data_IF_216668866730
#
_entry.id   IF_216668866730
#
_cell.length_a   1.000
_cell.length_b   1.000
_cell.length_c   1.000
_cell.angle_alpha   90.00
_cell.angle_beta   90.00
_cell.angle_gamma   90.00
#
_symmetry.space_group_name_H-M   'P 1'
#
loop_
_entity.id
_entity.type
_entity.pdbx_description
1 polymer ?
#
# COMPACT_ATOMS: atom_id res chain seq x y z
N UNK A 1 -3.94 0.41 -11.99
CA UNK A 1 -5.42 0.36 -12.54
C UNK A 1 -6.64 0.65 -11.71
N UNK A 2 -7.17 1.54 -12.06
CA UNK A 2 -8.24 2.45 -10.96
C UNK A 2 -9.59 1.43 -12.22
N UNK A 3 -10.62 1.24 -10.97
CA UNK A 3 -11.46 0.47 -11.09
C UNK A 3 -12.18 1.64 -12.07
N UNK A 4 -13.71 1.21 -12.74
CA UNK A 4 -13.99 2.06 -13.09
C UNK A 4 -14.95 3.32 -12.16
N UNK A 5 -15.18 4.71 -13.01
CA UNK A 5 -15.32 5.86 -11.79
C UNK A 5 -16.32 5.64 -11.60
N UNK A 6 -17.35 4.92 -11.61
CA UNK A 6 -18.28 4.12 -10.47
C UNK A 6 -18.22 3.27 -9.20
N UNK A 7 -16.75 2.88 -9.41
CA UNK A 7 -16.66 1.94 -8.03
C UNK A 7 -16.23 2.15 -7.21
N UNK A 8 -15.28 4.07 -7.39
CA UNK A 8 -14.43 4.75 -6.41
C UNK A 8 -15.63 5.30 -5.49
N UNK A 9 -15.37 4.78 -4.74
CA UNK A 9 -15.83 5.32 -3.02
C UNK A 9 -16.14 6.69 -2.90
N UNK A 10 -17.54 7.18 -2.46
CA UNK A 10 -17.84 8.52 -2.73
C UNK A 10 -17.59 8.99 -1.36
N UNK A 11 -16.42 8.73 -0.84
CA UNK A 11 -15.69 9.28 0.69
C UNK A 11 -15.35 11.60 0.13
N UNK A 12 -15.22 11.62 1.01
CA UNK A 12 -14.83 13.20 1.44
C UNK A 12 -12.94 12.87 1.65
N UNK A 13 -12.66 11.91 1.95
CA UNK A 13 -11.30 12.02 2.18
C UNK A 13 -10.80 11.64 0.63
N UNK A 14 -10.03 11.97 0.02
CA UNK A 14 -9.02 11.91 -1.41
C UNK A 14 -8.17 10.42 -1.37
N UNK A 15 -7.67 9.88 -0.04
CA UNK A 15 -6.78 9.07 0.23
C UNK A 15 -8.13 7.40 -0.08
N UNK A 16 -9.55 8.02 0.08
CA UNK A 16 -10.44 6.63 0.11
C UNK A 16 -10.37 6.03 1.12
N UNK A 17 -11.14 4.70 1.22
CA UNK A 17 -11.06 3.68 2.12
C UNK A 17 -10.04 2.48 2.07
N UNK A 18 -8.92 2.37 2.94
CA UNK A 18 -8.49 1.43 3.37
C UNK A 18 -9.01 -0.04 2.71
N UNK A 19 -8.07 -0.56 1.61
CA UNK A 19 -8.73 -1.91 0.95
C UNK A 19 -9.23 -1.70 -0.61
N UNK A 20 -9.19 0.19 -0.50
CA UNK A 20 -9.61 0.08 -2.31
C UNK A 20 -8.07 0.06 -2.50
N UNK A 21 -8.31 -0.36 -3.98
CA UNK A 21 -7.06 -0.93 -4.74
C UNK A 21 -7.18 0.10 -5.83
N UNK A 22 -6.33 1.23 -5.52
CA UNK A 22 -6.07 2.77 -6.20
C UNK A 22 -4.75 3.07 -5.95
N UNK A 23 -4.01 3.73 -7.20
CA UNK A 23 -2.95 4.39 -7.08
C UNK A 23 -2.88 5.48 -8.30
N UNK A 24 -2.57 6.83 -8.07
CA UNK A 24 -2.75 7.82 -8.95
C UNK A 24 -0.83 8.13 -9.51
N UNK A 25 -0.81 7.44 -10.86
CA UNK A 25 0.54 7.45 -11.33
C UNK A 25 0.40 7.96 -12.97
N UNK A 26 1.52 8.18 -13.62
CA UNK A 26 1.55 7.72 -15.03
C UNK A 26 1.35 6.35 -15.76
N UNK A 27 0.27 6.67 -16.69
CA UNK A 27 -0.21 5.34 -17.46
C UNK A 27 -0.24 5.54 -18.63
N UNK A 28 0.03 4.22 -19.60
CA UNK A 28 -0.34 4.59 -20.83
C UNK A 28 -1.32 3.49 -21.35
N UNK A 29 -2.37 3.81 -21.82
CA UNK A 29 -3.55 2.85 -21.25
C UNK A 29 -3.95 2.20 -22.88
N UNK A 30 -4.37 0.75 -23.18
CA UNK A 30 -5.31 0.82 -24.35
C UNK A 30 -6.50 -0.05 -24.07
N UNK A 31 -7.21 0.39 -24.49
CA UNK A 31 -9.12 -0.52 -24.41
C UNK A 31 -9.57 -0.48 -25.22
N UNK A 32 -10.61 -2.29 -25.30
CA UNK A 32 -10.96 -2.47 -26.44
C UNK A 32 -12.19 -3.03 -26.36
N UNK A 33 -13.81 -2.63 -26.81
CA UNK A 33 -14.60 -3.48 -26.55
C UNK A 33 -15.25 -4.65 -27.32
N UNK A 34 -15.19 -5.55 -26.59
CA UNK A 34 -14.23 -6.64 -27.84
C UNK A 34 -16.02 -7.75 -28.09
N UNK A 35 -16.82 -7.10 -26.97
CA UNK A 35 -18.53 -7.86 -27.56
C UNK A 35 -19.28 -6.71 -26.44
N UNK A 36 -20.55 -6.30 -26.52
CA UNK A 36 -21.68 -5.66 -25.96
C UNK A 36 -21.16 -6.14 -24.93
N UNK A 37 -20.92 -5.30 -23.60
CA UNK A 37 -20.72 -5.31 -22.42
C UNK A 37 -19.18 -5.82 -22.26
N UNK A 38 -18.60 -6.48 -22.51
CA UNK A 38 -17.43 -7.21 -22.74
C UNK A 38 -16.29 -5.91 -23.00
N UNK A 39 -15.17 -5.50 -22.45
CA UNK A 39 -14.68 -4.87 -22.68
C UNK A 39 -12.63 -5.69 -21.96
N UNK A 40 -11.72 -5.20 -22.70
CA UNK A 40 -10.95 -5.77 -22.59
C UNK A 40 -9.62 -4.79 -22.25
N UNK A 41 -8.95 -4.43 -21.10
CA UNK A 41 -7.42 -3.42 -21.53
C UNK A 41 -6.47 -3.39 -20.64
N UNK A 42 -5.21 -3.05 -21.11
CA UNK A 42 -3.84 -3.37 -20.86
C UNK A 42 -3.38 -1.93 -20.62
N UNK A 43 -2.49 -1.59 -19.35
CA UNK A 43 -1.97 -0.27 -19.54
C UNK A 43 -0.59 -0.94 -18.77
N UNK A 44 0.69 -0.44 -18.76
CA UNK A 44 2.26 0.41 -18.51
C UNK A 44 1.63 1.65 -17.71
N UNK A 45 2.38 1.06 -16.56
CA UNK A 45 2.22 2.20 -15.16
C UNK A 45 3.18 2.52 -14.85
N UNK A 46 3.41 3.81 -14.33
CA UNK A 46 4.84 4.11 -13.44
C UNK A 46 4.93 3.69 -12.68
N UNK A 47 6.24 2.48 -12.59
CA UNK A 47 6.43 1.83 -11.10
C UNK A 47 6.93 2.66 -9.85
N UNK A 48 6.58 2.00 -8.39
CA UNK A 48 7.70 2.27 -7.65
C UNK A 48 7.32 1.27 -6.49
N UNK A 49 8.30 1.52 -5.74
CA UNK A 49 8.65 0.08 -4.60
C UNK A 49 8.54 0.63 -3.18
N UNK A 50 6.96 0.13 -2.59
CA UNK A 50 7.06 0.71 -0.91
C UNK A 50 8.17 -0.69 -0.53
N UNK A 51 9.50 -0.07 -0.43
CA UNK A 51 10.50 -1.17 0.93
C UNK A 51 9.59 -0.77 2.29
N UNK A 52 10.02 -2.26 2.75
CA UNK A 52 9.74 -1.92 4.17
C UNK A 52 10.97 -0.63 4.99
N UNK A 53 10.48 0.28 4.54
CA UNK A 53 10.67 1.40 5.22
C UNK A 53 10.67 2.14 6.61
N UNK A 54 11.96 1.82 7.37
CA UNK A 54 12.83 2.25 8.28
C UNK A 54 13.85 2.20 8.26
N UNK A 55 14.85 2.23 8.70
CA UNK A 55 15.85 2.07 9.36
C UNK A 55 16.01 1.61 10.52
N UNK A 56 14.88 0.83 10.92
CA UNK A 56 14.92 0.06 12.08
C UNK A 56 15.15 -1.57 11.51
N UNK A 57 14.65 -1.82 10.10
CA UNK A 57 14.87 -3.54 9.83
C UNK A 57 15.93 -3.40 9.34
N UNK A 58 17.40 -2.88 8.79
CA UNK A 58 18.53 -2.86 8.74
C UNK A 58 19.02 -3.54 9.97
N UNK A 59 19.61 -4.69 9.29
CA UNK A 59 19.94 -5.41 10.71
C UNK A 59 21.40 -5.46 11.16
N UNK A 60 21.72 -4.22 10.69
CA UNK A 60 23.43 -3.90 10.50
C UNK A 60 24.04 -2.49 10.82
N UNK A 61 23.51 -1.72 11.00
CA UNK A 61 23.66 -0.37 11.23
C UNK A 61 23.15 0.34 12.33
N UNK A 62 23.02 1.03 13.33
CA UNK A 62 22.89 1.98 13.79
C UNK A 62 22.89 3.51 13.07
N UNK A 63 21.94 3.73 12.66
CA UNK A 63 21.73 4.50 11.48
C UNK A 63 21.09 4.76 10.61
N UNK A 64 20.09 4.83 10.31
CA UNK A 64 19.15 5.44 9.28
C UNK A 64 19.41 5.38 7.90
N UNK A 65 19.81 4.83 7.43
CA UNK A 65 20.33 4.12 6.21
C UNK A 65 21.08 2.68 6.13
N UNK A 66 20.82 2.03 5.30
CA UNK A 66 21.51 0.85 4.82
C UNK A 66 22.87 1.08 4.77
N UNK A 67 23.09 1.74 5.79
CA UNK A 67 24.24 2.37 5.79
C UNK A 67 25.24 0.92 5.79
N UNK A 68 26.06 1.01 4.90
CA UNK A 68 27.50 0.29 4.88
C UNK A 68 27.78 -0.95 5.83
N UNK A 69 27.70 -2.45 5.20
CA UNK A 69 28.15 -3.09 5.62
C UNK A 69 27.27 -4.01 6.29
N UNK A 70 26.53 -4.62 6.21
CA UNK A 70 25.76 -5.87 6.32
C UNK A 70 26.25 -6.90 6.03
N UNK A 71 26.65 -8.02 7.07
CA UNK A 71 27.08 -9.38 6.00
C UNK A 71 26.28 -10.77 6.06
N UNK A 72 25.55 -10.74 5.25
CA UNK A 72 24.14 -11.76 5.27
C UNK A 72 25.02 -12.78 4.44
N UNK A 73 25.45 -14.07 4.77
CA UNK A 73 26.00 -14.74 4.21
C UNK A 73 27.51 -14.84 3.41
N UNK A 74 28.39 -14.02 4.14
CA UNK A 74 29.35 -13.57 3.51
C UNK A 74 29.32 -12.17 2.51
N UNK A 75 28.20 -12.08 2.29
CA UNK A 75 27.51 -10.74 1.28
C UNK A 75 26.99 -9.76 2.02
N UNK A 76 27.84 -8.68 1.51
CA UNK A 76 27.56 -7.21 1.81
C UNK A 76 26.66 -6.65 0.74
N UNK A 77 25.02 -6.81 1.47
CA UNK A 77 24.36 -6.01 0.91
C UNK A 77 24.05 -5.01 1.32
N UNK A 78 24.28 -3.78 0.37
CA UNK A 78 24.30 -2.17 0.04
C UNK A 78 22.71 -2.45 -0.72
N UNK A 79 21.44 -1.86 -0.37
CA UNK A 79 20.36 -1.10 -1.06
C UNK A 79 20.74 0.28 -0.91
N UNK A 80 21.32 0.51 -2.21
CA UNK A 80 21.11 2.04 -2.47
C UNK A 80 19.98 2.83 -2.87
N UNK A 81 18.87 2.26 -1.96
CA UNK A 81 17.37 2.56 -2.15
C UNK A 81 16.93 2.69 -0.72
N UNK A 82 16.95 3.50 -0.44
CA UNK A 82 16.14 4.30 1.40
C UNK A 82 15.48 4.53 1.20
N UNK A 83 14.70 4.98 0.02
CA UNK A 83 13.54 6.00 -0.44
C UNK A 83 12.58 5.34 0.08
N UNK A 84 12.26 4.82 0.96
CA UNK A 84 11.16 4.13 1.31
C UNK A 84 9.59 5.19 1.14
N UNK A 85 9.08 5.12 0.72
CA UNK A 85 7.53 5.58 0.77
C UNK A 85 7.23 6.57 -0.20
N UNK A 86 6.27 5.62 -1.33
CA UNK A 86 5.54 6.72 -2.44
C UNK A 86 6.32 7.26 -3.16
N UNK A 87 5.69 7.64 -4.61
CA UNK A 87 6.15 8.74 -5.40
C UNK A 87 6.75 10.30 -4.80
N UNK A 88 6.74 10.49 -3.41
CA UNK A 88 7.03 11.35 -3.08
C UNK A 88 8.19 11.90 -2.20
N UNK A 89 8.74 10.88 -1.94
CA UNK A 89 10.11 10.71 -1.23
C UNK A 89 11.21 10.18 -2.27
N UNK A 90 11.34 11.43 -2.70
CA UNK A 90 12.58 11.52 -3.59
C UNK A 90 14.00 11.49 -2.51
N UNK A 91 14.65 10.40 -2.52
CA UNK A 91 15.80 9.92 -1.51
C UNK A 91 17.02 9.43 -2.50
N UNK A 92 16.55 8.94 -3.80
CA UNK A 92 17.09 7.41 -4.49
C UNK A 92 17.61 7.34 -5.35
N UNK A 93 19.09 7.53 -5.40
CA UNK A 93 19.97 7.55 -6.51
C UNK A 93 20.20 6.01 -7.36
N UNK A 94 19.12 4.87 -7.09
CA UNK A 94 18.89 3.58 -7.89
C UNK A 94 17.41 4.07 -7.96
N UNK A 95 16.29 3.13 -8.88
CA UNK A 95 14.95 2.60 -8.88
C UNK A 95 15.19 1.03 -8.44
N UNK A 96 14.12 0.77 -7.44
CA UNK A 96 14.33 -0.79 -7.26
C UNK A 96 13.28 -1.25 -8.18
N UNK A 97 13.18 -0.87 -9.34
CA UNK A 97 11.68 -1.36 -10.73
C UNK A 97 12.59 -0.95 -11.79
N UNK A 98 12.60 -2.44 -12.54
CA UNK A 98 13.09 -2.72 -13.74
C UNK A 98 12.03 -2.53 -14.97
N UNK A 99 11.22 -2.10 -15.23
CA UNK A 99 10.24 -2.05 -15.94
C UNK A 99 9.11 -1.50 -15.27
N UNK A 100 7.61 -0.85 -16.42
CA UNK A 100 6.79 -0.81 -15.98
C UNK A 100 6.31 -1.71 -14.92
N UNK A 101 4.87 -1.34 -14.69
CA UNK A 101 3.98 -2.02 -13.83
C UNK A 101 2.92 -2.38 -15.09
N UNK A 102 2.84 -3.29 -15.12
CA UNK A 102 1.66 -3.63 -16.59
C UNK A 102 0.13 -4.29 -15.58
N UNK A 103 -0.38 -3.92 -16.06
CA UNK A 103 -2.13 -4.55 -15.63
C UNK A 103 -2.79 -4.77 -16.69
N UNK A 104 -3.28 -6.06 -16.76
CA UNK A 104 -4.79 -6.15 -18.01
C UNK A 104 -5.67 -6.70 -16.96
N UNK A 105 -6.82 -6.28 -17.98
CA UNK A 105 -8.26 -6.13 -17.26
C UNK A 105 -9.26 -6.95 -18.27
N UNK A 106 -10.42 -7.28 -17.20
CA UNK A 106 -11.60 -7.61 -18.40
C UNK A 106 -12.47 -6.66 -17.73
N UNK A 107 -13.32 -6.17 -18.24
CA UNK A 107 -14.84 -5.77 -17.62
C UNK A 107 -16.09 -6.13 -18.20
N UNK A 108 -17.01 -6.66 -17.02
CA UNK A 108 -18.36 -7.17 -17.94
C UNK A 108 -19.76 -6.31 -17.04
N UNK A 109 -19.99 -5.72 -18.46
CA UNK A 109 -21.84 -5.19 -18.09
C UNK A 109 -22.47 -5.47 -18.70
N UNK A 110 -23.16 -6.78 -17.48
CA UNK A 110 -24.07 -7.35 -18.46
C UNK A 110 -25.58 -7.02 -18.20
N UNK A 111 -25.61 -5.42 -17.84
CA UNK A 111 -26.83 -4.43 -17.58
C UNK A 111 -27.43 -4.56 -16.10
N UNK A 112 -27.09 -5.28 -15.13
CA UNK A 112 -27.62 -5.67 -14.29
C UNK A 112 -26.64 -5.65 -12.98
N UNK A 113 -24.93 -5.10 -13.33
CA UNK A 113 -24.06 -4.59 -12.42
C UNK A 113 -22.92 -4.30 -13.23
N UNK A 114 -21.43 -4.38 -12.93
CA UNK A 114 -20.22 -4.05 -12.96
C UNK A 114 -19.50 -5.26 -12.66
N UNK A 115 -18.34 -5.92 -13.44
CA UNK A 115 -17.18 -6.98 -12.72
C UNK A 115 -16.17 -6.62 -13.56
N UNK A 116 -15.29 -6.59 -12.44
CA UNK A 116 -14.10 -6.41 -13.16
C UNK A 116 -13.04 -7.46 -12.65
N UNK A 117 -12.16 -7.82 -13.54
CA UNK A 117 -10.79 -9.06 -13.09
C UNK A 117 -9.90 -8.44 -13.69
N UNK A 118 -8.56 -8.02 -13.00
CA UNK A 118 -7.49 -7.62 -13.14
C UNK A 118 -6.46 -8.77 -12.67
N UNK A 119 -5.35 -8.74 -13.70
CA UNK A 119 -3.72 -9.05 -13.48
C UNK A 119 -2.84 -8.22 -13.21
N UNK A 120 -1.91 -8.12 -12.33
CA UNK A 120 -0.62 -7.12 -11.92
C UNK A 120 0.22 -8.08 -12.05
N UNK A 121 1.72 -7.09 -12.64
CA UNK A 121 2.64 -7.63 -13.04
C UNK A 121 3.79 -6.88 -12.70
N UNK A 122 4.63 -6.94 -11.75
CA UNK A 122 5.40 -5.98 -11.18
C UNK A 122 7.01 -6.53 -11.72
N UNK A 123 7.90 -5.42 -11.38
CA UNK A 123 9.77 -5.81 -12.05
C UNK A 123 10.06 -5.14 -11.39
N UNK A 124 10.67 -5.95 -9.79
CA UNK A 124 11.49 -5.66 -8.93
C UNK A 124 12.78 -5.17 -9.39
N UNK A 125 13.71 -4.53 -9.10
CA UNK A 125 15.11 -4.77 -9.31
C UNK A 125 16.02 -4.26 -8.24
N UNK A 126 17.27 -4.64 -7.90
CA UNK A 126 17.63 -4.46 -6.74
C UNK A 126 19.46 -4.66 -6.91
N UNK A 127 20.44 -3.70 -6.07
CA UNK A 127 21.94 -3.96 -6.59
C UNK A 127 22.54 -4.48 -5.45
N UNK A 128 22.92 -5.79 -5.35
CA UNK A 128 23.69 -6.91 -4.09
C UNK A 128 25.16 -6.94 -4.33
N UNK A 129 25.84 -6.06 -3.34
CA UNK A 129 26.98 -5.74 -3.80
C UNK A 129 27.33 -7.13 -2.79
N UNK A 130 28.83 -8.05 -3.59
CA UNK A 130 29.01 -9.21 -3.18
C UNK A 130 30.48 -8.43 -2.79
N UNK A 131 31.06 -8.49 -1.53
CA UNK A 131 32.56 -9.02 -1.05
C UNK A 131 33.26 -10.00 -1.04
N UNK A 132 34.09 -9.29 -1.51
CA UNK A 132 35.20 -10.91 -1.79
C UNK A 132 35.66 -11.40 -0.58
N UNK A 133 36.42 -12.54 -0.46
CA UNK A 133 35.99 -12.89 1.35
C UNK A 133 37.70 -12.26 2.00
N UNK A 134 36.96 -11.98 3.03
CA UNK A 134 37.85 -11.10 3.51
C UNK A 134 38.25 -9.30 3.47
N UNK A 135 37.34 -9.51 2.17
CA UNK A 135 37.32 -7.68 1.81
C UNK A 135 36.31 -7.31 2.71
N UNK A 136 35.33 -7.06 3.02
CA UNK A 136 34.42 -6.64 3.85
C UNK A 136 34.35 -6.89 5.43
N UNK A 137 34.51 -5.71 6.07
CA UNK A 137 34.25 -6.13 7.31
C UNK A 137 33.69 -5.27 8.25
N UNK A 138 32.31 -6.01 9.53
CA UNK A 138 31.74 -5.20 9.87
C UNK A 138 32.07 -3.84 10.25
N UNK A 139 31.37 -2.80 10.08
CA UNK A 139 31.79 -1.21 10.13
C UNK A 139 32.38 -0.80 9.55
N UNK A 140 33.16 -1.55 8.43
CA UNK A 140 33.83 -1.05 6.93
C UNK A 140 33.23 0.05 6.45
N UNK A 141 33.36 1.44 6.15
CA UNK A 141 32.59 1.84 4.85
C UNK A 141 33.73 2.26 3.71
N UNK A 142 34.50 1.41 3.77
CA UNK A 142 35.07 1.13 2.50
C UNK A 142 34.40 -0.05 1.75
N UNK A 143 33.98 -0.26 0.71
CA UNK A 143 33.32 -1.59 0.24
C UNK A 143 33.91 -1.89 -1.32
N UNK A 144 34.85 -3.25 -1.63
CA UNK A 144 35.19 -3.90 -2.21
C UNK A 144 34.93 -4.67 -2.93
N UNK A 145 34.07 -4.89 -3.80
CA UNK A 145 33.50 -5.81 -4.18
C UNK A 145 32.37 -5.68 -5.90
N UNK A 146 32.03 -6.42 -6.31
CA UNK A 146 31.42 -6.82 -7.39
C UNK A 146 29.45 -6.65 -7.35
N UNK A 147 29.03 -4.91 -7.74
CA UNK A 147 27.53 -5.58 -7.42
C UNK A 147 26.60 -6.08 -8.59
N UNK A 148 26.88 -7.21 -8.28
CA UNK A 148 25.25 -8.00 -9.19
C UNK A 148 24.00 -7.31 -9.19
N UNK A 149 22.97 -6.76 -10.14
CA UNK A 149 21.61 -6.86 -11.10
C UNK A 149 20.99 -8.02 -10.01
N UNK A 150 20.02 -7.72 -9.08
CA UNK A 150 19.17 -9.05 -9.16
C UNK A 150 17.37 -8.08 -9.34
N UNK A 151 16.79 -9.31 -9.94
CA UNK A 151 15.50 -8.72 -10.46
C UNK A 151 14.36 -10.02 -9.96
N UNK A 152 13.64 -9.43 -9.30
CA UNK A 152 12.42 -10.56 -8.88
C UNK A 152 11.17 -9.91 -9.26
N UNK A 153 10.31 -10.86 -9.80
CA UNK A 153 8.98 -10.89 -10.40
C UNK A 153 7.94 -11.08 -9.55
N UNK A 154 7.32 -9.57 -9.48
CA UNK A 154 5.68 -10.13 -8.49
C UNK A 154 4.45 -10.10 -9.15
N UNK A 155 3.65 -10.42 -8.54
CA UNK A 155 2.05 -10.73 -9.55
C UNK A 155 1.09 -10.47 -8.26
N UNK A 156 0.40 -10.11 -8.66
CA UNK A 156 -1.42 -10.15 -8.31
C UNK A 156 -2.55 -10.41 -8.80
N UNK A 157 -3.48 -10.36 -8.07
CA UNK A 157 -4.51 -10.87 -8.91
C UNK A 157 -6.04 -9.93 -8.26
N UNK A 158 -6.55 -9.32 -8.80
CA UNK A 158 -8.05 -8.81 -7.69
C UNK A 158 -9.09 -8.71 -8.67
N UNK A 159 -10.08 -7.95 -8.43
CA UNK A 159 -11.52 -7.42 -9.27
C UNK A 159 -12.16 -6.61 -8.30
N UNK A 160 -13.37 -6.20 -8.96
CA UNK A 160 -13.99 -5.61 -8.55
C UNK A 160 -15.77 -5.74 -9.16
N UNK A 161 -16.84 -5.01 -8.17
CA UNK A 161 -17.94 -5.21 -8.46
C UNK A 161 -18.51 -3.85 -8.17
N UNK A 162 -19.74 -3.74 -8.95
CA UNK A 162 -20.76 -3.04 -8.13
C UNK A 162 -22.13 -3.49 -8.34
N UNK A 163 -23.32 -3.71 -7.65
CA UNK A 163 -24.27 -4.02 -8.00
C UNK A 163 -25.39 -3.09 -7.56
N UNK A 164 -26.20 -2.77 -8.28
CA UNK A 164 -27.58 -2.58 -7.87
C UNK A 164 -28.53 -3.36 -7.23
N UNK A 165 -28.44 -3.35 -5.92
CA UNK A 165 -29.22 -4.32 -5.02
C UNK A 165 -30.88 -3.77 -5.02
N UNK A 166 -31.07 -2.40 -5.25
CA UNK A 166 -32.29 -2.00 -5.74
C UNK A 166 -31.92 -0.85 -6.17
N UNK A 167 -32.66 -1.17 -7.50
CA UNK A 167 -32.04 -0.05 -8.53
C UNK A 167 -32.75 1.27 -8.13
N UNK A 168 -31.70 2.30 -8.54
CA UNK A 168 -31.96 3.56 -7.98
C UNK A 168 -32.20 4.12 -6.64
N UNK A 169 -31.82 3.10 -5.67
CA UNK A 169 -31.87 3.29 -4.18
C UNK A 169 -31.05 2.72 -3.79
N UNK A 170 -30.19 1.91 -4.21
CA UNK A 170 -29.25 0.74 -2.90
C UNK A 170 -28.34 0.08 -3.93
N UNK A 171 -27.01 0.29 -3.72
CA UNK A 171 -26.05 -0.13 -4.45
C UNK A 171 -24.81 -1.04 -3.74
N UNK A 172 -24.28 -2.01 -4.28
CA UNK A 172 -23.10 -2.86 -3.21
C UNK A 172 -22.05 -2.44 -4.48
N UNK A 173 -21.19 -2.10 -3.40
CA UNK A 173 -19.42 -2.27 -4.44
C UNK A 173 -18.78 -2.73 -3.80
N UNK A 174 -17.72 -3.60 -4.21
CA UNK A 174 -16.72 -3.94 -3.47
C UNK A 174 -15.80 -4.46 -4.51
N UNK A 175 -14.40 -4.40 -3.65
CA UNK A 175 -12.97 -4.46 -4.25
C UNK A 175 -11.86 -5.54 -3.76
N UNK A 176 -11.02 -6.03 -4.44
CA UNK A 176 -10.12 -6.97 -3.27
C UNK A 176 -8.87 -6.81 -4.71
N UNK A 177 -7.71 -7.40 -4.24
CA UNK A 177 -6.50 -7.40 -4.45
C UNK A 177 -5.56 -9.09 -3.87
N UNK A 178 -5.16 -9.57 -4.44
CA UNK A 178 -4.90 -10.57 -3.69
C UNK A 178 -3.15 -11.22 -4.78
N UNK A 179 -2.00 -10.67 -3.97
CA UNK A 179 -0.46 -11.17 -4.34
C UNK A 179 0.73 -10.98 -3.60
N UNK A 180 1.57 -10.71 -4.20
CA UNK A 180 3.37 -10.36 -3.72
C UNK A 180 3.80 -9.59 -4.55
N UNK A 181 4.65 -8.76 -3.87
CA UNK A 181 4.57 -7.19 -4.17
C UNK A 181 4.01 -6.21 -4.91
N UNK A 182 2.18 -6.28 -3.65
CA UNK A 182 1.01 -5.74 -4.47
C UNK A 182 0.87 -4.71 -3.60
N UNK A 183 1.75 -4.39 -2.30
CA UNK A 183 1.09 -3.54 -1.43
C UNK A 183 1.23 -2.13 -1.15
N UNK A 184 1.67 -1.53 -2.33
CA UNK A 184 1.35 -0.41 -2.78
C UNK A 184 0.51 -0.02 -3.73
N UNK A 185 -0.27 -0.67 -3.93
CA UNK A 185 -1.75 -0.68 -4.99
C UNK A 185 -2.89 -0.85 -3.94
N UNK A 186 -2.61 -0.96 -2.35
CA UNK A 186 -3.79 -0.30 -1.60
C UNK A 186 -3.83 0.92 -0.71
N UNK A 187 -4.70 1.55 -0.34
CA UNK A 187 -5.05 2.85 -0.17
C UNK A 187 -3.82 3.35 0.95
N UNK A 188 -3.64 2.26 2.30
CA UNK A 188 -2.68 2.26 2.74
C UNK A 188 -1.42 2.19 3.09
N UNK A 189 -0.92 1.48 1.53
CA UNK A 189 0.39 1.43 0.96
C UNK A 189 1.31 0.34 1.87
N UNK A 190 0.56 -0.48 2.32
CA UNK A 190 1.76 -1.80 2.85
C UNK A 190 3.26 -2.01 1.61
N UNK A 191 3.98 -2.40 2.47
CA UNK A 191 5.24 -2.87 1.95
C UNK A 191 5.09 -4.09 1.03
N UNK A 192 5.79 -3.48 -0.47
CA UNK A 192 5.84 -4.68 -1.40
C UNK A 192 6.93 -5.72 -1.35
N UNK A 193 8.18 -5.12 -0.85
CA UNK A 193 8.97 -5.99 -0.68
C UNK A 193 9.86 -5.96 0.71
N UNK A 194 10.69 -6.52 1.00
CA UNK A 194 12.06 -6.60 1.76
C UNK A 194 13.18 -7.55 1.48
N UNK A 195 14.25 -7.42 2.27
CA UNK A 195 15.45 -7.77 1.84
C UNK A 195 15.07 -9.53 2.24
N UNK A 196 15.75 -10.35 1.21
CA UNK A 196 16.01 -12.22 1.07
C UNK A 196 17.27 -11.89 1.78
N UNK A 197 17.62 -13.51 2.13
CA UNK A 197 18.61 -13.89 2.46
C UNK A 197 19.69 -13.51 2.28
N UNK A 198 20.09 -13.57 0.90
CA UNK A 198 20.85 -13.51 -0.03
C UNK A 198 20.99 -11.79 -0.69
N UNK A 199 20.40 -11.34 0.55
CA UNK A 199 20.25 -9.64 0.29
C UNK A 199 19.76 -9.29 -1.05
N UNK A 200 18.81 -9.66 -2.05
CA UNK A 200 18.00 -9.71 -2.96
C UNK A 200 16.89 -9.03 -2.34
N UNK A 201 15.79 -8.73 -3.11
CA UNK A 201 14.26 -8.52 -2.73
C UNK A 201 13.94 -9.38 -2.53
N UNK A 202 12.82 -9.74 -1.36
CA UNK A 202 12.25 -10.79 -1.18
C UNK A 202 10.63 -10.10 -0.85
N UNK A 203 9.68 -10.85 -2.13
CA UNK A 203 8.59 -10.53 -2.33
C UNK A 203 7.67 -10.62 -0.90
N UNK A 204 7.00 -9.27 -0.29
CA UNK A 204 5.64 -9.75 0.69
C UNK A 204 4.23 -9.86 -0.02
N UNK A 205 3.99 -11.19 0.92
CA UNK A 205 2.60 -11.36 -0.12
C UNK A 205 1.60 -10.43 0.79
N UNK A 206 0.50 -9.97 0.70
CA UNK A 206 -0.14 -8.98 1.56
C UNK A 206 -1.82 -9.53 0.17
N UNK A 207 -2.73 -8.60 0.78
CA UNK A 207 -4.11 -8.70 0.50
C UNK A 207 -5.04 -7.69 1.25
N UNK A 208 -5.56 -7.00 0.00
CA UNK A 208 -6.60 -5.89 -0.01
C UNK A 208 -7.99 -6.22 0.09
N UNK A 209 -9.03 -5.74 0.63
CA UNK A 209 -10.30 -6.21 0.12
C UNK A 209 -11.01 -4.64 0.73
N UNK A 210 -12.46 -4.15 0.18
CA UNK A 210 -13.31 -3.47 0.47
C UNK A 210 -14.61 -3.70 0.28
N UNK A 211 -15.52 -3.23 0.97
CA UNK A 211 -16.96 -4.04 0.38
C UNK A 211 -17.90 -2.05 0.87
N UNK A 212 -18.59 -2.08 0.43
CA UNK A 212 -19.81 -0.71 0.96
C UNK A 212 -21.25 -0.78 0.32
N UNK A 213 -21.68 -0.05 0.82
CA UNK A 213 -23.37 0.49 0.70
C UNK A 213 -23.67 1.47 -0.06
N UNK A 214 -24.22 2.04 -0.36
CA UNK A 214 -24.15 3.16 -1.10
C UNK A 214 -25.55 3.18 -1.33
N UNK A 215 -26.70 4.17 -0.51
CA UNK A 215 -28.18 4.57 -0.81
C UNK A 215 -28.49 6.11 -1.38
N UNK A 216 -29.37 5.67 -2.07
CA UNK A 216 -29.84 7.03 -2.64
C UNK A 216 -31.69 7.39 -2.86
N UNK A 217 -31.55 7.46 -0.60
CA UNK A 217 -33.22 7.96 -0.33
C UNK A 217 -33.74 8.78 -0.98
N UNK A 218 -33.15 9.78 -1.52
CA UNK A 218 -33.68 10.63 -2.14
C UNK A 218 -32.94 11.43 -3.68
N UNK A 219 -34.09 12.18 -4.29
CA UNK A 219 -32.73 12.72 -5.34
C UNK A 219 -31.70 13.96 -4.76
N UNK A 220 -30.59 14.11 -5.03
CA UNK A 220 -29.72 14.98 -4.24
C UNK A 220 -29.17 14.50 -2.76
N UNK A 221 -29.40 13.33 -2.40
CA UNK A 221 -28.96 12.90 -0.92
C UNK A 221 -28.53 11.07 -1.55
N UNK A 222 -26.87 11.35 -1.13
CA UNK A 222 -26.00 9.89 -1.27
C UNK A 222 -25.26 9.49 0.18
N UNK A 223 -26.30 8.60 0.45
CA UNK A 223 -25.60 8.20 1.99
C UNK A 223 -24.59 7.08 1.51
N UNK A 224 -23.67 6.70 2.26
CA UNK A 224 -23.12 5.63 2.09
C UNK A 224 -21.92 4.95 3.34
N UNK A 225 -21.27 3.66 3.68
CA UNK A 225 -20.93 2.94 4.40
C UNK A 225 -20.11 2.44 3.73
N UNK A 226 -18.84 2.14 3.99
CA UNK A 226 -17.92 1.30 3.43
C UNK A 226 -16.89 0.87 4.73
N UNK A 227 -16.45 -0.76 4.46
CA UNK A 227 -15.50 -0.98 5.79
C UNK A 227 -14.23 -2.07 4.68
N UNK A 228 -13.01 -1.87 4.82
CA UNK A 228 -11.84 -2.23 4.08
C UNK A 228 -10.90 -2.93 5.29
N UNK A 229 -10.10 -3.38 4.49
CA UNK A 229 -8.77 -3.71 4.98
C UNK A 229 -7.72 -4.07 4.21
N UNK A 230 -5.89 -3.84 4.40
CA UNK A 230 -4.98 -4.40 4.14
C UNK A 230 -4.19 -5.13 5.15
N UNK A 231 -3.70 -6.31 4.55
CA UNK A 231 -2.83 -6.90 5.50
C UNK A 231 -1.89 -7.76 4.62
N UNK A 232 -0.35 -7.27 5.42
CA UNK A 232 0.60 -8.26 5.03
C UNK A 232 1.10 -9.36 5.23
N UNK A 233 1.74 -10.43 5.24
CA UNK A 233 2.12 -11.12 6.05
C UNK A 233 3.70 -11.25 6.42
N UNK A 234 4.06 -11.45 6.86
CA UNK A 234 5.61 -11.36 7.52
C UNK A 234 6.61 -12.29 6.47
N UNK A 235 7.32 -11.30 6.27
CA UNK A 235 8.80 -12.36 5.28
C UNK A 235 9.96 -11.88 6.12
N UNK A 236 10.31 -12.81 6.87
CA UNK A 236 12.22 -12.82 7.73
C UNK A 236 12.32 -14.06 7.79
N UNK A 237 13.87 -13.98 7.73
CA UNK A 237 14.70 -15.00 7.80
C UNK A 237 15.89 -14.80 9.06
N UNK A 238 16.31 -16.04 9.25
CA UNK A 238 17.63 -15.89 10.45
C UNK A 238 18.80 -16.50 10.00
N UNK A 239 19.76 -15.55 10.37
CA UNK A 239 21.34 -15.58 10.16
C UNK A 239 21.77 -15.67 11.56
N UNK A 240 22.08 -17.06 12.10
CA UNK A 240 22.51 -17.55 13.50
C UNK A 240 21.65 -17.07 14.20
N UNK A 241 21.42 -16.24 15.16
CA UNK A 241 20.79 -15.82 16.32
C UNK A 241 19.81 -14.05 15.85
N UNK A 242 19.78 -13.62 14.80
CA UNK A 242 19.17 -12.43 14.24
C UNK A 242 18.08 -12.79 13.33
N UNK A 243 17.52 -12.03 13.73
CA UNK A 243 16.43 -11.99 12.88
C UNK A 243 16.40 -10.79 11.80
N UNK A 244 16.03 -11.42 10.68
CA UNK A 244 15.96 -10.25 9.21
C UNK A 244 14.35 -10.41 8.76
N UNK A 245 14.31 -8.71 7.94
CA UNK A 245 13.13 -8.52 7.32
C UNK A 245 11.83 -8.32 7.91
N UNK A 246 10.61 -8.28 7.65
CA UNK A 246 9.52 -8.17 7.68
C UNK A 246 8.70 -8.74 8.73
N UNK A 247 8.28 -8.24 10.03
CA UNK A 247 7.45 -8.79 10.91
C UNK A 247 8.58 -9.77 11.64
N UNK A 248 9.72 -9.70 12.23
CA UNK A 248 10.66 -10.75 12.43
C UNK A 248 9.87 -10.34 13.90
N UNK A 249 9.72 -11.64 14.11
CA UNK A 249 9.46 -11.57 15.93
C UNK A 249 10.33 -11.06 17.03
N UNK A 250 11.46 -10.70 16.55
CA UNK A 250 12.89 -10.28 17.55
C UNK A 250 13.04 -8.49 17.26
N UNK A 251 12.02 -8.09 16.36
CA UNK A 251 11.79 -6.50 16.43
C UNK A 251 11.34 -5.96 18.03
N UNK A 252 11.75 -4.88 18.24
CA UNK A 252 11.41 -4.27 19.57
C UNK A 252 10.36 -3.10 19.39
N UNK A 253 9.13 -3.84 19.75
CA UNK A 253 8.05 -2.86 19.85
C UNK A 253 7.43 -2.15 21.14
N UNK A 254 8.75 -2.63 21.96
CA UNK A 254 8.64 -1.55 23.75
C UNK A 254 8.41 -0.06 23.40
N UNK A 255 9.23 0.44 22.49
CA UNK A 255 8.44 2.32 22.62
C UNK A 255 7.11 2.30 21.86
N UNK A 256 6.60 1.48 21.25
CA UNK A 256 5.37 1.60 21.04
C UNK A 256 4.09 1.62 21.76
N UNK A 257 4.55 1.40 22.91
CA UNK A 257 3.64 1.42 24.59
C UNK A 257 3.66 2.34 25.38
N UNK A 258 4.69 3.46 25.10
CA UNK A 258 4.74 4.48 25.97
C UNK A 258 3.60 5.21 25.05
N UNK A 259 2.84 5.50 26.67
CA UNK A 259 1.55 6.18 26.57
C UNK A 259 2.14 7.89 27.11
N UNK A 260 2.90 8.59 27.62
CA UNK A 260 3.03 9.78 27.50
C UNK A 260 4.21 10.37 26.64
N UNK A 261 4.03 11.57 26.45
CA UNK A 261 4.59 12.58 25.98
C UNK A 261 6.35 12.56 26.68
N UNK A 262 6.26 12.80 27.70
CA UNK A 262 7.68 12.84 27.82
C UNK A 262 8.67 11.24 27.83
N UNK A 263 9.76 11.68 27.65
CA UNK A 263 11.10 10.67 27.62
C UNK A 263 11.32 10.37 28.91
N UNK A 264 10.40 9.06 29.16
CA UNK A 264 11.73 8.32 30.34
C UNK A 264 12.81 7.52 29.51
N UNK A 265 13.85 7.86 30.19
CA UNK A 265 15.21 6.79 29.85
C UNK A 265 15.53 6.92 27.80
N UNK A 266 15.13 7.97 27.24
CA UNK A 266 15.06 8.22 26.24
C UNK A 266 14.51 7.65 25.27
N UNK A 267 13.43 6.93 25.29
CA UNK A 267 12.42 5.99 24.77
C UNK A 267 11.04 7.55 24.78
N UNK A 268 10.45 8.06 23.19
CA UNK A 268 9.02 8.67 23.29
C UNK A 268 8.43 7.85 22.36
N UNK A 269 7.12 8.33 22.24
CA UNK A 269 6.27 7.09 21.04
C UNK A 269 6.97 7.97 19.91
N UNK A 270 7.37 8.34 19.55
CA UNK A 270 8.49 9.16 18.01
C UNK A 270 9.13 8.00 17.72
N UNK A 271 9.65 7.12 18.63
CA UNK A 271 10.38 6.18 18.53
C UNK A 271 10.00 5.06 18.15
N UNK A 272 8.52 5.04 18.39
CA UNK A 272 7.69 3.48 17.56
C UNK A 272 8.00 3.40 16.43
N UNK A 273 8.30 2.14 16.19
CA UNK A 273 9.19 1.61 14.34
C UNK A 273 8.49 0.45 14.07
N UNK A 274 7.04 0.24 15.05
CA UNK A 274 6.83 -1.38 14.84
C UNK A 274 6.04 -1.18 13.49
N UNK A 275 6.25 -2.43 12.51
CA UNK A 275 6.01 -2.78 10.91
C UNK A 275 4.46 -2.49 11.33
N UNK A 276 3.92 -2.26 9.98
CA UNK A 276 2.47 -2.18 10.00
C UNK A 276 2.25 -3.90 9.66
N UNK A 277 1.48 -4.83 10.09
CA UNK A 277 0.49 -5.72 9.70
C UNK A 277 -0.72 -5.57 9.11
N UNK A 278 -1.81 -4.62 9.68
CA UNK A 278 -2.67 -4.68 9.21
C UNK A 278 -3.59 -3.09 9.50
N UNK A 279 -4.31 -3.29 8.60
CA UNK A 279 -5.12 -1.14 8.58
C UNK A 279 -6.51 -1.90 8.29
N UNK A 280 -7.28 -1.32 9.11
CA UNK A 280 -8.39 -1.71 8.90
C UNK A 280 -9.28 -0.06 9.13
N UNK A 281 -10.98 -0.15 8.38
CA UNK A 281 -10.89 1.24 8.09
C UNK A 281 -13.23 1.11 8.39
N UNK A 282 -13.36 1.95 8.74
CA UNK A 282 -15.15 1.84 8.78
C UNK A 282 -15.29 3.13 8.62
N UNK A 283 -16.18 3.19 7.47
CA UNK A 283 -16.81 4.94 7.10
C UNK A 283 -17.15 4.81 6.56
N UNK A 284 -18.32 6.28 7.53
CA UNK A 284 -19.46 6.18 6.93
C UNK A 284 -20.02 7.48 6.70
N UNK A 285 -21.15 8.00 5.57
CA UNK A 285 -20.84 9.52 5.45
C UNK A 285 -22.01 9.99 4.22
N UNK A 286 -22.33 11.03 3.90
CA UNK A 286 -23.24 11.37 3.02
C UNK A 286 -22.84 12.56 2.38
N UNK A 287 -23.47 12.55 1.00
CA UNK A 287 -23.83 13.94 0.30
C UNK A 287 -24.55 14.23 0.21
N UNK A 288 -25.23 15.51 0.36
CA UNK A 288 -26.59 16.04 -0.34
C UNK A 288 -26.42 17.26 -0.86
N UNK A 289 -26.85 17.30 -1.86
CA UNK A 289 -27.48 18.80 -2.44
C UNK A 289 -28.10 19.94 -2.17
N UNK A 290 -27.65 20.83 -1.93
CA UNK A 290 -28.24 21.72 -1.21
C UNK A 290 -28.74 22.69 -2.35
N UNK A 291 -27.83 22.83 -2.99
CA UNK A 291 -28.57 23.49 -4.56
C UNK A 291 -27.90 23.16 -5.89
N UNK A 292 -28.99 22.97 -7.18
CA UNK A 292 -29.49 22.73 -8.15
C UNK A 292 -29.59 23.56 -8.96
N UNK A 293 -29.13 24.26 -9.97
CA UNK A 293 -29.77 25.30 -10.74
C UNK A 293 -28.63 25.70 -12.09
N UNK A 294 -29.23 27.20 -12.60
CA UNK A 294 -28.74 27.72 -13.98
C UNK A 294 -26.77 27.95 -13.69
N UNK A 295 -26.45 28.08 -12.33
CA UNK A 295 -25.24 28.62 -11.89
C UNK A 295 -24.54 27.25 -11.56
N UNK A 296 -25.19 25.78 -11.61
CA UNK A 296 -24.63 24.67 -11.23
C UNK A 296 -25.08 23.78 -10.23
N UNK A 297 -24.26 22.93 -9.77
CA UNK A 297 -24.43 22.12 -8.36
C UNK A 297 -23.29 22.37 -7.21
N UNK A 298 -24.38 22.23 -5.81
CA UNK A 298 -23.32 23.11 -4.58
C UNK A 298 -24.10 21.61 -4.01
N UNK A 299 -23.09 21.33 -3.22
CA UNK A 299 -23.49 20.06 -2.39
C UNK A 299 -22.42 20.13 -1.23
N UNK A 300 -23.06 19.49 -0.23
CA UNK A 300 -22.44 19.59 1.59
C UNK A 300 -22.46 17.44 2.00
N UNK A 301 -21.42 17.44 2.27
CA UNK A 301 -20.95 15.94 2.85
C UNK A 301 -20.52 16.43 4.38
N UNK A 302 -20.64 14.79 5.03
CA UNK A 302 -20.16 15.18 6.48
C UNK A 302 -19.92 13.41 6.21
N UNK A 303 -18.83 13.17 7.23
CA UNK A 303 -17.81 11.57 7.01
C UNK A 303 -17.24 11.53 8.08
N UNK A 304 -17.85 10.31 8.75
CA UNK A 304 -16.84 9.66 9.77
C UNK A 304 -16.17 8.58 9.57
N UNK A 305 -14.65 8.46 9.81
CA UNK A 305 -14.13 7.44 9.55
C UNK A 305 -13.44 6.74 10.84
N UNK A 306 -13.16 5.84 10.56
CA UNK A 306 -12.80 5.07 12.00
C UNK A 306 -11.71 4.07 11.17
N UNK A 307 -10.31 4.37 11.90
CA UNK A 307 -9.33 3.69 11.29
C UNK A 307 -8.20 2.87 12.15
N UNK A 308 -8.06 1.84 11.84
CA UNK A 308 -7.18 0.58 13.20
C UNK A 308 -5.96 0.23 12.24
N UNK A 309 -5.30 0.67 12.87
CA UNK A 309 -3.78 0.09 12.87
C UNK A 309 -3.29 -1.03 13.64
N UNK A 310 -2.78 -2.23 13.11
CA UNK A 310 -2.16 -3.45 13.77
C UNK A 310 -0.93 -3.51 13.56
N UNK A 311 0.73 -3.39 14.08
CA UNK A 311 1.47 -4.34 13.57
C UNK A 311 2.08 -5.30 14.04
N UNK A 312 3.15 -6.11 13.69
CA UNK A 312 3.29 -7.17 13.61
C UNK A 312 4.10 -7.71 15.45
N UNK A 313 3.46 -8.62 15.58
CA UNK A 313 3.96 -9.48 17.40
C UNK A 313 5.50 -8.92 17.03
N UNK A 314 5.79 -8.49 18.36
CA UNK A 314 7.57 -8.24 18.37
C UNK A 314 7.82 -8.76 19.99
N UNK A 315 9.20 -8.04 20.39
CA UNK A 315 9.43 -7.83 21.27
C UNK A 315 8.65 -6.60 22.34
N UNK A 316 7.95 -6.84 23.45
CA UNK A 316 6.78 -5.93 23.68
C UNK A 316 5.62 -5.77 23.58
N UNK A 317 5.42 -7.31 22.93
CA UNK A 317 4.09 -6.93 21.99
C UNK A 317 3.35 -6.70 21.12
N UNK A 318 2.12 -6.78 20.41
CA UNK A 318 1.44 -6.29 19.14
C UNK A 318 0.44 -5.73 18.74
N UNK A 319 1.36 -4.16 18.99
CA UNK A 319 1.03 -2.80 19.54
C UNK A 319 -0.42 -2.77 18.17
N UNK A 320 -1.24 -2.13 18.43
CA UNK A 320 -2.13 -1.41 18.01
C UNK A 320 -2.38 0.45 18.57
N UNK A 321 -3.06 0.72 17.33
CA UNK A 321 -3.64 2.26 17.77
C UNK A 321 -5.13 2.33 16.63
N UNK A 322 -5.69 3.11 17.01
CA UNK A 322 -6.89 3.91 16.19
C UNK A 322 -7.00 4.74 16.34
N UNK A 323 -7.61 5.62 15.52
CA UNK A 323 -8.07 7.10 14.64
C UNK A 323 -9.46 7.17 14.40
N UNK A 324 -9.68 8.41 15.13
CA UNK A 324 -11.19 8.62 14.51
C UNK A 324 -11.13 10.09 14.08
N UNK A 325 -11.74 10.62 12.74
CA UNK A 325 -12.02 11.10 11.77
C UNK A 325 -13.54 11.91 11.32
N UNK A 326 -13.38 12.94 11.52
CA UNK A 326 -14.68 13.52 11.33
C UNK A 326 -14.20 14.45 10.10
N UNK A 327 -15.03 14.98 9.05
CA UNK A 327 -14.64 15.26 8.11
C UNK A 327 -16.29 16.02 7.67
N UNK A 328 -15.91 17.25 7.17
CA UNK A 328 -16.70 17.72 6.45
C UNK A 328 -16.42 18.86 4.94
N UNK A 329 -17.32 18.95 3.93
CA UNK A 329 -17.31 19.64 2.84
C UNK A 329 -17.79 20.02 2.26
N UNK A 330 -17.55 21.45 1.13
CA UNK A 330 -18.78 21.83 0.44
C UNK A 330 -17.74 21.80 -0.92
N UNK A 331 -18.73 21.19 -2.23
CA UNK A 331 -18.41 21.04 -2.61
C UNK A 331 -18.86 21.79 -4.02
N UNK A 332 -18.38 23.02 -4.87
CA UNK A 332 -19.08 23.11 -5.71
C UNK A 332 -18.66 22.84 -7.53
N UNK A 333 -19.92 22.38 -8.38
CA UNK A 333 -19.61 21.80 -9.70
C UNK A 333 -20.26 22.54 -10.12
N UNK A 334 -19.50 23.89 -11.24
CA UNK A 334 -19.30 24.42 -12.09
C UNK A 334 -20.20 23.92 -13.49
N UNK A 335 -21.51 24.11 -14.06
CA UNK A 335 -22.02 23.11 -15.10
C UNK A 335 -21.38 22.08 -15.31
#
# INVERSE_FOLDING_TARGET
MTPRKENIPLTIDANYVVGFNYIRQWQIRGVVDVAPGISLGASAENPATIFLGSTATAPLGTGGAFASGGIVNGQVVNFVNTGGGGDFLQGVNVTTDQAPDIIEKAAFDPGWGHYEVFGLQRFFSDNVLRCAVGACVAGSTTMVGTADNKTTFGAGVGGSVLLPLIPKYLELTANGLYGRGVGRYGAGQLPDVTIGVDGSLSLVRGWSAMAGLIAHPWEGLDVYAYAGVEQVDSNFFNVGTTLFGLGNPGFSNATCLVTTPFSFAGNTPADCIANNKRLTDVTVGFWQNVYKGDYGRVAFGAQYEYIKRKAFVGIGGDPSTDDNVVFTSVRYYPF
#
